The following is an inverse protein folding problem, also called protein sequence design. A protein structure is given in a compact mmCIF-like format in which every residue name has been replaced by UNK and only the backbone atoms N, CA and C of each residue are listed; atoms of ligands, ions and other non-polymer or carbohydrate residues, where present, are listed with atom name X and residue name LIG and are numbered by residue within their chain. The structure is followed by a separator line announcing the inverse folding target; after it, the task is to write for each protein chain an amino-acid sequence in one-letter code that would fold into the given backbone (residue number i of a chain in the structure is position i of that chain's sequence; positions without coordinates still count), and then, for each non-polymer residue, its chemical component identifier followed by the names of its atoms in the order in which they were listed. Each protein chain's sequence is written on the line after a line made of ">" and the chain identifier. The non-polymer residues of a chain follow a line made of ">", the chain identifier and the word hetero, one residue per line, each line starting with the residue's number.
data_IF_735596764546
#
_entry.id   IF_735596764546
#
_cell.length_a   1.000
_cell.length_b   1.000
_cell.length_c   1.000
_cell.angle_alpha   90.00
_cell.angle_beta   90.00
_cell.angle_gamma   90.00
#
_symmetry.space_group_name_H-M   'P 1'
#
loop_
_entity.id
_entity.type
_entity.pdbx_description
1 polymer ?
#
# COMPACT_ATOMS: atom_id res chain seq x y z
N UNK A 1 15.95 -10.36 9.58
CA UNK A 1 16.79 -11.00 10.91
C UNK A 1 16.97 -10.24 12.03
N UNK A 2 16.82 -8.90 11.92
CA UNK A 2 16.97 -8.30 13.46
C UNK A 2 15.91 -8.23 14.81
N UNK A 3 14.35 -8.11 13.86
CA UNK A 3 13.16 -8.34 14.98
C UNK A 3 12.55 -9.67 15.02
N UNK A 4 13.13 -10.63 13.84
CA UNK A 4 12.07 -11.55 14.41
C UNK A 4 13.16 -12.68 14.75
N UNK A 5 14.51 -12.80 14.47
CA UNK A 5 15.38 -13.66 14.57
C UNK A 5 15.34 -14.99 13.38
N UNK A 6 14.30 -14.65 12.89
CA UNK A 6 14.37 -15.01 11.27
C UNK A 6 15.27 -15.07 10.13
N UNK A 7 15.06 -16.21 9.26
CA UNK A 7 16.05 -15.89 8.10
C UNK A 7 14.82 -15.93 7.30
N UNK A 8 13.74 -16.14 7.06
CA UNK A 8 12.75 -15.75 6.03
C UNK A 8 12.45 -14.43 5.64
N UNK A 9 12.78 -13.88 4.20
CA UNK A 9 12.36 -12.99 3.31
C UNK A 9 10.87 -12.84 3.19
N UNK A 10 9.95 -13.20 3.52
CA UNK A 10 8.75 -13.42 2.94
C UNK A 10 7.87 -13.49 4.38
N UNK A 11 7.76 -14.19 5.14
CA UNK A 11 7.23 -14.09 6.30
C UNK A 11 6.33 -13.41 6.90
N UNK A 12 7.08 -12.42 7.17
CA UNK A 12 6.70 -10.79 7.34
C UNK A 12 6.65 -10.04 7.32
N UNK A 13 6.53 -9.72 5.40
CA UNK A 13 6.13 -8.89 4.57
C UNK A 13 5.53 -8.87 3.58
N UNK A 14 4.65 -7.62 3.44
CA UNK A 14 3.33 -7.98 2.42
C UNK A 14 3.59 -6.82 1.65
N UNK A 15 3.20 -6.64 0.01
CA UNK A 15 2.94 -5.16 -0.60
C UNK A 15 1.71 -4.76 -0.34
N UNK A 16 1.77 -3.16 0.31
CA UNK A 16 0.54 -2.31 0.19
C UNK A 16 0.47 -1.19 -0.46
N UNK A 17 -0.52 -0.20 -0.87
CA UNK A 17 -0.45 0.69 -1.09
C UNK A 17 -0.72 0.34 -2.59
N UNK A 18 -0.65 0.86 -3.59
CA UNK A 18 -0.88 0.24 -4.95
C UNK A 18 -0.27 -0.75 -5.55
N UNK A 19 0.72 -1.02 -5.51
CA UNK A 19 1.18 -2.43 -5.83
C UNK A 19 -0.03 -3.82 -5.23
N UNK A 20 -0.08 -3.44 -3.55
CA UNK A 20 -1.08 -4.17 -2.76
C UNK A 20 -2.12 -4.34 -3.62
N UNK A 21 -3.12 -3.32 -4.10
CA UNK A 21 -4.31 -3.32 -4.76
C UNK A 21 -4.59 -3.64 -5.96
N UNK A 22 -2.91 -3.87 -6.68
CA UNK A 22 -3.11 -4.57 -8.25
C UNK A 22 -2.93 -3.29 -9.00
N UNK A 23 -3.48 -2.00 -8.58
CA UNK A 23 -3.47 -0.30 -9.18
C UNK A 23 -2.11 0.10 -9.58
N UNK A 24 -0.93 -0.05 -9.38
CA UNK A 24 0.62 0.40 -9.21
C UNK A 24 0.67 0.47 -11.50
N UNK A 25 1.40 1.44 -11.67
CA UNK A 25 2.15 1.95 -12.76
C UNK A 25 3.82 2.04 -12.63
N UNK A 26 4.14 2.11 -13.66
CA UNK A 26 5.23 2.55 -13.41
C UNK A 26 6.44 2.95 -12.79
N UNK A 27 5.77 4.11 -12.88
CA UNK A 27 5.65 5.74 -11.37
C UNK A 27 5.79 5.27 -10.66
N UNK A 28 4.69 4.05 -9.84
CA UNK A 28 4.30 3.61 -8.81
C UNK A 28 5.60 3.42 -7.85
N UNK A 29 5.43 4.22 -6.39
CA UNK A 29 6.74 3.66 -5.40
C UNK A 29 6.18 2.10 -4.49
N UNK A 30 7.28 1.40 -4.12
CA UNK A 30 6.89 -0.09 -3.71
C UNK A 30 6.72 0.26 -2.14
N UNK A 31 5.62 0.41 -1.75
CA UNK A 31 4.77 0.09 -0.60
C UNK A 31 4.50 -1.32 0.00
N UNK A 32 5.84 -1.43 1.03
CA UNK A 32 5.92 -2.72 1.87
C UNK A 32 5.70 -2.23 3.60
N UNK A 33 4.72 -3.72 3.40
CA UNK A 33 4.41 -3.33 5.33
C UNK A 33 5.19 -4.42 5.64
N UNK A 34 6.05 -4.15 6.80
CA UNK A 34 6.36 -5.35 7.41
C UNK A 34 5.78 -5.29 8.79
N UNK A 35 5.67 -6.59 9.33
CA UNK A 35 5.10 -7.14 10.23
C UNK A 35 6.23 -7.22 11.95
N UNK A 36 6.21 -6.50 12.85
CA UNK A 36 7.21 -6.73 13.80
C UNK A 36 6.37 -7.09 14.88
N UNK A 37 7.43 -7.96 16.11
CA UNK A 37 6.91 -8.62 17.33
C UNK A 37 6.16 -7.57 18.15
N UNK A 38 5.01 -8.25 18.60
CA UNK A 38 4.46 -7.60 19.97
C UNK A 38 4.94 -6.60 20.96
N UNK A 39 6.20 -7.75 21.35
CA UNK A 39 7.03 -7.02 21.80
C UNK A 39 8.14 -5.63 21.68
N UNK A 40 7.76 -5.54 20.90
CA UNK A 40 8.38 -4.25 20.01
C UNK A 40 7.28 -3.22 20.00
N UNK A 41 5.81 -3.69 19.93
CA UNK A 41 5.19 -2.79 19.87
C UNK A 41 5.38 -1.92 21.66
N UNK A 42 5.10 -3.20 22.57
CA UNK A 42 5.07 -2.61 24.27
C UNK A 42 6.45 -2.05 23.87
N UNK A 43 7.75 -2.52 23.83
CA UNK A 43 8.32 -1.33 23.98
C UNK A 43 8.43 0.21 23.68
N UNK A 44 7.78 0.46 22.12
CA UNK A 44 8.34 1.63 21.61
C UNK A 44 6.82 2.19 22.33
N UNK A 45 5.86 2.08 22.93
CA UNK A 45 4.72 2.31 22.90
C UNK A 45 4.97 2.78 24.31
N UNK A 46 5.70 1.80 25.57
CA UNK A 46 6.30 3.00 26.67
C UNK A 46 7.24 3.83 27.25
N UNK A 47 8.00 4.46 25.44
CA UNK A 47 8.42 5.39 25.67
C UNK A 47 8.06 6.66 25.69
N UNK A 48 8.29 7.63 26.44
CA UNK A 48 8.40 8.90 27.21
C UNK A 48 8.33 9.57 25.87
N UNK A 49 7.62 10.69 25.10
CA UNK A 49 7.39 11.21 24.09
C UNK A 49 6.93 10.83 22.91
N UNK A 50 8.08 10.72 21.63
CA UNK A 50 7.70 10.30 20.23
C UNK A 50 8.12 8.78 19.99
N UNK A 51 7.32 7.55 20.15
CA UNK A 51 7.99 6.49 20.32
C UNK A 51 7.53 5.78 19.03
N UNK A 52 6.98 6.27 18.34
CA UNK A 52 6.73 5.99 16.93
C UNK A 52 8.04 6.28 16.33
N UNK A 53 8.43 7.51 16.29
CA UNK A 53 9.79 8.51 15.59
C UNK A 53 10.96 7.97 16.04
N UNK A 54 10.98 6.84 17.28
CA UNK A 54 11.83 5.84 17.76
C UNK A 54 11.92 4.76 16.80
N UNK A 55 10.69 4.24 16.83
CA UNK A 55 10.64 3.14 16.35
C UNK A 55 10.84 3.17 14.44
N UNK A 56 10.45 4.26 13.91
CA UNK A 56 10.90 4.50 12.41
C UNK A 56 12.48 4.57 12.43
N UNK A 57 13.31 5.18 13.35
CA UNK A 57 14.72 5.40 13.41
C UNK A 57 15.31 3.97 13.48
N UNK A 58 14.70 3.07 14.65
CA UNK A 58 14.95 1.93 14.92
C UNK A 58 15.12 0.98 13.52
N UNK A 59 13.97 0.92 12.74
CA UNK A 59 13.78 0.30 11.58
C UNK A 59 14.75 1.19 10.62
N UNK A 60 15.20 2.27 10.40
CA UNK A 60 16.33 2.44 9.51
C UNK A 60 17.57 2.30 9.72
N UNK A 61 18.15 2.55 10.75
CA UNK A 61 19.28 1.64 11.27
C UNK A 61 19.41 0.66 11.35
N UNK A 62 18.52 -0.40 11.23
CA UNK A 62 18.68 -2.02 10.76
C UNK A 62 18.87 -2.28 9.00
N UNK A 63 17.77 -1.44 8.51
CA UNK A 63 18.29 -1.47 7.06
C UNK A 63 19.52 -1.01 6.92
N UNK A 64 20.35 -0.22 7.51
CA UNK A 64 21.24 0.73 7.23
C UNK A 64 22.56 -0.45 7.42
N UNK A 65 22.38 -1.15 8.08
CA UNK A 65 23.14 -2.77 8.29
C UNK A 65 23.70 -3.12 7.09
N UNK A 66 22.44 -3.30 6.61
CA UNK A 66 22.06 -3.92 4.99
C UNK A 66 22.90 -3.47 3.90
N UNK A 67 22.49 -2.24 3.80
CA UNK A 67 22.52 -0.86 2.84
C UNK A 67 23.39 0.23 3.31
N UNK A 68 24.31 0.13 3.58
CA UNK A 68 25.40 1.68 4.28
C UNK A 68 25.45 2.31 3.56
N UNK A 69 25.43 2.65 1.95
CA UNK A 69 25.57 3.67 1.42
C UNK A 69 24.03 3.99 0.69
N UNK A 70 22.98 3.24 1.20
CA UNK A 70 21.56 3.61 0.58
C UNK A 70 20.67 4.75 1.37
N UNK A 71 20.46 5.83 0.79
CA UNK A 71 20.08 6.99 1.04
C UNK A 71 18.46 6.35 2.11
N UNK A 72 18.33 6.40 3.09
CA UNK A 72 17.26 5.94 4.17
C UNK A 72 16.97 7.01 5.07
N UNK A 73 15.58 7.48 5.22
CA UNK A 73 15.00 8.22 5.85
C UNK A 73 13.94 7.57 6.57
N UNK A 74 13.39 8.27 7.70
CA UNK A 74 12.39 8.24 8.31
C UNK A 74 11.10 9.35 7.99
N UNK A 75 10.12 9.06 7.55
CA UNK A 75 9.41 9.89 7.14
C UNK A 75 7.59 10.01 7.19
N UNK A 76 7.51 10.67 8.34
CA UNK A 76 5.79 10.60 8.97
C UNK A 76 5.61 9.39 9.60
N UNK A 77 4.89 8.72 8.79
CA UNK A 77 4.55 6.97 9.06
C UNK A 77 5.25 5.77 8.68
N UNK A 78 6.47 5.74 7.76
CA UNK A 78 7.24 5.30 6.73
C UNK A 78 9.02 5.14 6.80
N UNK A 79 9.70 4.38 6.79
CA UNK A 79 10.71 4.22 6.50
C UNK A 79 11.00 4.47 4.87
N UNK A 80 11.75 5.64 4.47
CA UNK A 80 11.66 5.85 3.08
C UNK A 80 13.38 5.01 2.26
N UNK A 81 13.21 4.37 1.48
CA UNK A 81 14.49 3.66 0.64
C UNK A 81 14.72 4.14 -0.77
N UNK A 82 15.81 5.11 -0.61
CA UNK A 82 15.81 5.22 -2.06
C UNK A 82 17.09 4.79 -2.88
N UNK A 83 17.27 4.18 -3.70
CA UNK A 83 18.10 2.74 -4.51
C UNK A 83 18.26 4.20 -5.62
N UNK A 84 19.75 4.06 -6.04
CA UNK A 84 20.69 4.84 -7.08
C UNK A 84 20.08 4.63 -8.60
N UNK A 85 19.02 3.14 -8.92
CA UNK A 85 18.62 2.87 -9.64
C UNK A 85 16.89 3.98 -9.85
N UNK A 86 16.70 4.97 -8.86
CA UNK A 86 15.72 5.52 -9.07
C UNK A 86 14.18 4.77 -7.98
N UNK A 87 14.34 3.21 -8.05
CA UNK A 87 13.70 2.51 -7.16
C UNK A 87 13.70 3.52 -5.43
N UNK A 88 12.07 3.42 -5.10
CA UNK A 88 11.71 4.05 -3.84
C UNK A 88 10.68 3.02 -3.73
N UNK A 89 11.35 2.77 -1.92
CA UNK A 89 10.78 1.53 -1.20
C UNK A 89 9.82 2.67 -0.29
N UNK A 90 9.12 2.61 0.29
CA UNK A 90 8.25 2.94 0.91
C UNK A 90 7.57 1.73 2.47
N UNK A 91 8.78 1.36 3.60
CA UNK A 91 8.42 0.77 4.36
C UNK A 91 7.75 1.13 5.57
N UNK A 92 6.38 0.79 5.89
CA UNK A 92 5.71 0.25 7.08
C UNK A 92 6.01 -0.34 7.97
N UNK A 93 6.83 -0.02 9.10
CA UNK A 93 6.74 -0.84 10.21
C UNK A 93 5.39 -1.02 10.82
N UNK A 94 4.66 -2.02 11.28
CA UNK A 94 3.71 -2.22 11.69
C UNK A 94 2.93 -3.49 12.91
N UNK A 95 2.52 -3.73 13.03
CA UNK A 95 1.90 -4.59 14.61
C UNK A 95 0.93 -5.23 14.49
N UNK A 96 0.54 -6.34 14.66
CA UNK A 96 -0.89 -7.07 14.36
C UNK A 96 -1.68 -6.63 15.91
N UNK A 97 -2.94 -6.00 15.51
CA UNK A 97 -4.00 -6.22 16.30
C UNK A 97 -4.57 -7.25 16.98
N UNK A 98 -3.82 -7.24 18.15
CA UNK A 98 -4.28 -8.23 18.78
C UNK A 98 -5.07 -8.23 19.85
N UNK A 99 -6.68 -9.05 19.68
CA UNK A 99 -7.49 -8.65 20.86
C UNK A 99 -7.76 -10.36 21.93
N UNK A 100 -8.00 -10.12 22.65
CA UNK A 100 -8.57 -11.33 23.08
C UNK A 100 -8.97 -13.00 22.85
N UNK A 101 -9.29 -12.93 21.81
CA UNK A 101 -9.99 -13.55 20.68
C UNK A 101 -8.92 -13.70 19.50
N UNK A 102 -7.94 -13.34 19.73
CA UNK A 102 -6.49 -13.52 18.92
C UNK A 102 -6.59 -12.25 17.66
N UNK A 103 -5.56 -12.04 16.82
CA UNK A 103 -5.69 -11.07 15.59
C UNK A 103 -7.10 -10.56 14.82
N UNK A 104 -7.62 -9.54 14.66
CA UNK A 104 -8.62 -9.07 14.13
C UNK A 104 -8.79 -8.24 12.82
N UNK A 105 -7.21 -9.00 12.10
CA UNK A 105 -7.39 -8.37 10.70
C UNK A 105 -6.72 -7.37 10.54
N UNK A 106 -6.31 -6.64 11.57
CA UNK A 106 -5.96 -4.81 11.31
C UNK A 106 -4.21 -5.35 11.94
N UNK A 107 -4.21 -3.42 11.35
CA UNK A 107 -2.48 -3.62 11.80
C UNK A 107 -2.29 -2.10 12.63
N UNK A 108 -1.52 -2.23 13.70
CA UNK A 108 -1.38 -1.03 13.99
C UNK A 108 0.18 -0.35 13.75
N UNK A 109 0.35 0.78 12.83
CA UNK A 109 1.43 1.44 12.68
C UNK A 109 1.28 2.87 13.00
N UNK A 110 3.00 3.68 13.12
CA UNK A 110 3.05 4.77 13.79
C UNK A 110 2.50 6.13 12.68
N UNK A 111 2.48 6.82 13.58
CA UNK A 111 2.26 8.45 12.86
C UNK A 111 3.49 9.35 13.81
N UNK A 112 4.23 9.75 13.24
CA UNK A 112 5.02 10.54 14.02
C UNK A 112 4.99 12.50 14.22
N UNK A 113 3.48 12.12 13.52
CA UNK A 113 2.98 13.69 13.78
C UNK A 113 2.66 13.84 14.78
N UNK A 114 2.76 15.27 15.43
CA UNK A 114 1.97 15.51 16.42
C UNK A 114 2.43 15.16 17.59
N UNK A 115 3.30 14.72 17.74
CA UNK A 115 4.00 14.20 19.12
C UNK A 115 4.15 12.43 19.15
N UNK A 116 3.23 11.91 18.12
CA UNK A 116 3.53 10.87 17.60
C UNK A 116 2.21 10.30 18.11
N UNK A 117 1.81 9.50 17.15
CA UNK A 117 0.15 8.21 17.43
C UNK A 117 0.11 6.69 16.97
N UNK A 118 -0.44 6.56 17.47
CA UNK A 118 -0.69 4.77 16.88
C UNK A 118 -2.26 4.61 15.60
N UNK A 119 -1.66 4.32 14.83
CA UNK A 119 -2.88 4.40 13.40
C UNK A 119 -3.56 2.94 13.40
N UNK A 120 -4.63 2.62 12.94
CA UNK A 120 -4.96 1.62 12.30
C UNK A 120 -5.62 1.69 10.79
N UNK A 121 -4.79 -0.01 10.61
CA UNK A 121 -5.05 -0.37 8.74
C UNK A 121 -5.45 -1.46 8.58
N UNK A 122 -6.16 -1.82 7.72
CA UNK A 122 -6.30 -2.57 7.26
C UNK A 122 -6.24 -3.31 5.68
N UNK A 123 -5.21 -3.27 5.41
CA UNK A 123 -4.42 -3.29 3.92
C UNK A 123 -4.87 -4.81 3.49
N UNK A 124 -5.12 -5.92 3.30
CA UNK A 124 -5.70 -7.24 3.57
C UNK A 124 -7.54 -6.83 2.67
N UNK A 125 -7.88 -6.31 3.82
CA UNK A 125 -9.25 -6.35 3.76
C UNK A 125 -9.63 -5.35 2.34
N UNK A 126 -8.94 -3.96 2.00
CA UNK A 126 -8.83 -3.20 1.14
C UNK A 126 -8.07 -4.04 -0.61
N UNK A 127 -6.92 -4.78 -0.28
CA UNK A 127 -6.64 -5.65 -1.23
C UNK A 127 -7.77 -6.55 -1.69
N UNK A 128 -8.93 -7.45 -0.87
CA UNK A 128 -9.67 -8.74 -1.10
C UNK A 128 -10.93 -7.59 -1.59
N UNK A 129 -11.50 -6.38 -1.36
CA UNK A 129 -12.56 -5.94 -2.03
C UNK A 129 -12.15 -5.19 -3.32
N UNK A 130 -10.65 -4.87 -3.80
CA UNK A 130 -10.08 -4.40 -4.86
C UNK A 130 -10.25 -5.52 -6.07
N UNK A 131 -10.05 -6.84 -5.26
CA UNK A 131 -9.54 -7.66 -6.08
C UNK A 131 -11.10 -8.56 -6.91
N UNK A 132 -12.40 -8.34 -5.45
CA UNK A 132 -13.53 -9.01 -5.57
C UNK A 132 -14.13 -7.85 -6.64
N UNK A 133 -13.70 -6.71 -6.82
CA UNK A 133 -14.62 -5.60 -7.56
C UNK A 133 -14.03 -6.02 -8.99
N UNK A 134 -12.85 -6.01 -8.97
CA UNK A 134 -12.18 -6.32 -10.42
C UNK A 134 -12.54 -7.50 -11.09
N UNK A 135 -12.51 -8.59 -10.50
CA UNK A 135 -12.96 -9.73 -10.84
C UNK A 135 -14.28 -9.36 -11.36
N UNK A 136 -15.52 -8.69 -10.71
CA UNK A 136 -17.08 -8.67 -10.89
C UNK A 136 -16.88 -7.64 -12.33
N UNK A 137 -15.94 -7.21 -12.64
CA UNK A 137 -15.72 -5.99 -13.09
C UNK A 137 -15.39 -6.57 -14.74
N UNK A 138 -14.62 -7.85 -14.92
CA UNK A 138 -13.73 -8.83 -15.66
C UNK A 138 -12.34 -7.91 -16.02
N UNK A 139 -11.92 -7.42 -14.97
CA UNK A 139 -10.39 -6.16 -15.35
C UNK A 139 -10.73 -4.99 -15.22
N UNK A 140 -11.71 -4.03 -15.83
CA UNK A 140 -11.98 -3.47 -15.74
C UNK A 140 -11.78 -2.23 -14.71
N UNK A 141 -11.69 -2.28 -13.27
CA UNK A 141 -11.41 -1.70 -12.62
C UNK A 141 -10.20 -1.56 -12.41
N UNK A 142 -9.22 -2.22 -12.92
CA UNK A 142 -7.61 -2.13 -12.61
C UNK A 142 -7.32 -1.44 -13.61
N UNK A 143 -7.68 -1.66 -14.75
CA UNK A 143 -7.46 -1.02 -16.17
C UNK A 143 -7.95 0.53 -16.12
N UNK A 144 -9.34 0.79 -15.24
CA UNK A 144 -9.52 2.27 -15.35
C UNK A 144 -8.51 2.57 -14.06
N UNK A 145 -8.29 2.15 -13.17
CA UNK A 145 -7.30 2.44 -12.16
C UNK A 145 -5.97 3.39 -12.67
N UNK A 146 -4.89 2.13 -13.57
CA UNK A 146 -4.20 2.70 -13.86
C UNK A 146 -3.75 3.65 -15.24
N UNK A 147 -5.13 3.66 -15.55
CA UNK A 147 -5.45 4.59 -17.00
C UNK A 147 -5.20 5.78 -16.01
N UNK A 148 -6.19 6.30 -15.20
CA UNK A 148 -6.49 7.67 -15.01
C UNK A 148 -4.73 8.19 -13.58
N UNK A 149 -4.27 7.01 -13.18
CA UNK A 149 -2.96 7.37 -12.43
C UNK A 149 -2.31 7.60 -13.66
N UNK A 150 -1.84 6.96 -14.43
CA UNK A 150 -0.65 6.98 -15.46
C UNK A 150 -1.41 8.93 -16.16
N UNK A 151 -2.62 9.43 -16.51
CA UNK A 151 -3.14 10.46 -16.91
C UNK A 151 -3.12 11.54 -16.19
N UNK A 152 -2.99 11.17 -14.67
CA UNK A 152 -2.58 12.12 -13.47
C UNK A 152 -1.19 12.69 -13.60
N UNK A 153 -0.17 11.17 -13.84
CA UNK A 153 1.08 11.07 -13.66
C UNK A 153 1.29 12.37 -14.87
N UNK A 154 1.16 12.03 -15.55
CA UNK A 154 1.83 12.56 -16.90
C UNK A 154 1.17 14.04 -17.61
N UNK A 155 0.30 14.04 -17.15
CA UNK A 155 -0.56 15.73 -17.61
C UNK A 155 -0.85 16.53 -16.40
N UNK A 156 -1.08 15.77 -14.99
CA UNK A 156 -1.95 16.54 -14.11
C UNK A 156 -0.71 16.59 -12.94
N UNK A 157 0.42 16.58 -13.30
CA UNK A 157 1.46 16.12 -11.99
C UNK A 157 1.51 17.49 -11.35
N UNK A 158 1.14 18.79 -11.39
CA UNK A 158 1.34 19.95 -10.49
C UNK A 158 -0.09 19.77 -9.50
N UNK A 159 -0.76 18.77 -9.82
CA UNK A 159 -2.32 18.71 -9.08
C UNK A 159 -1.64 17.52 -7.43
N UNK A 160 -1.81 17.61 -6.73
CA UNK A 160 -1.53 16.38 -5.41
C UNK A 160 -2.95 15.78 -5.31
N UNK A 161 -3.17 14.76 -6.31
CA UNK A 161 -4.45 14.02 -5.72
C UNK A 161 -3.85 12.38 -5.79
N UNK A 162 -4.12 11.60 -4.77
CA UNK A 162 -3.64 10.61 -4.13
C UNK A 162 -4.00 9.36 -4.49
N UNK A 163 -2.84 8.07 -4.93
CA UNK A 163 -3.52 7.17 -5.56
C UNK A 163 -5.00 6.32 -4.85
N UNK A 164 -4.62 6.44 -3.63
CA UNK A 164 -5.72 5.98 -2.91
C UNK A 164 -7.04 6.42 -3.11
N UNK A 165 -7.49 7.94 -3.47
CA UNK A 165 -7.88 8.68 -3.68
C UNK A 165 -8.47 8.01 -5.12
N UNK A 166 -7.71 8.46 -6.09
CA UNK A 166 -8.02 7.27 -7.37
C UNK A 166 -9.06 6.30 -7.05
N UNK A 167 -8.37 4.84 -6.78
CA UNK A 167 -8.60 3.75 -6.75
C UNK A 167 -10.16 3.80 -5.67
N UNK A 168 -10.51 4.80 -4.77
CA UNK A 168 -12.13 4.76 -3.89
C UNK A 168 -12.80 5.16 -4.87
N UNK A 169 -12.49 6.45 -5.58
CA UNK A 169 -13.15 6.56 -6.62
C UNK A 169 -14.02 5.84 -7.29
N UNK A 170 -12.71 5.00 -7.96
CA UNK A 170 -13.13 4.69 -9.11
C UNK A 170 -13.69 3.29 -8.58
N UNK A 171 -13.51 2.75 -7.36
CA UNK A 171 -14.48 1.27 -7.18
C UNK A 171 -15.89 1.48 -6.73
N UNK A 172 -15.95 3.12 -6.66
CA UNK A 172 -17.58 3.55 -6.30
C UNK A 172 -18.01 3.73 -7.63
N UNK A 173 -17.58 4.41 -8.14
CA UNK A 173 -17.84 4.77 -9.43
C UNK A 173 -18.41 3.65 -10.55
N UNK A 174 -17.43 3.27 -10.65
CA UNK A 174 -17.74 1.74 -11.10
C UNK A 174 -18.87 1.33 -11.71
N UNK A 175 -19.26 0.63 -10.11
CA UNK A 175 -20.69 0.27 -10.19
C UNK A 175 -20.82 -1.05 -10.71
N UNK A 176 -21.78 -1.54 -11.80
CA UNK A 176 -22.00 -2.68 -12.52
C UNK A 176 -21.54 -2.61 -13.93
N UNK A 177 -20.50 -1.55 -13.93
CA UNK A 177 -19.82 -1.80 -15.23
C UNK A 177 -18.59 -2.88 -15.36
N UNK A 178 -18.17 -3.52 -16.39
CA UNK A 178 -17.88 -4.95 -16.62
C UNK A 178 -16.73 -5.03 -18.36
N UNK A 179 -15.74 -5.37 -18.38
CA UNK A 179 -15.57 -5.77 -19.59
C UNK A 179 -16.22 -7.09 -20.04
N UNK A 180 -16.77 -6.28 -21.35
CA UNK A 180 -17.73 -8.40 -21.91
C UNK A 180 -17.13 -9.37 -22.02
N UNK A 181 -17.31 -10.31 -21.74
CA UNK A 181 -17.02 -12.06 -21.82
C UNK A 181 -17.05 -12.34 -23.05
N UNK A 182 -16.23 -12.76 -23.83
CA UNK A 182 -16.19 -13.95 -24.89
C UNK A 182 -17.62 -14.18 -25.17
N UNK A 183 -18.25 -14.39 -26.50
CA UNK A 183 -19.67 -13.98 -26.65
C UNK A 183 -20.90 -13.55 -25.69
N UNK A 184 -20.53 -12.69 -25.09
CA UNK A 184 -21.71 -11.64 -24.35
C UNK A 184 -22.04 -10.62 -25.58
N UNK A 185 -22.79 -10.38 -25.67
CA UNK A 185 -23.99 -8.98 -26.57
C UNK A 185 -24.58 -8.05 -25.51
N UNK A 186 -24.27 -6.68 -26.39
CA UNK A 186 -24.65 -6.07 -25.30
C UNK A 186 -26.02 -6.36 -25.23
N UNK A 187 -26.73 -6.00 -23.79
CA UNK A 187 -27.96 -5.93 -23.59
C UNK A 187 -28.34 -4.59 -23.68
N UNK A 188 -28.77 -3.86 -25.01
CA UNK A 188 -29.35 -2.69 -25.42
C UNK A 188 -29.75 -1.15 -24.60
N UNK A 189 -28.66 -0.92 -23.59
CA UNK A 189 -28.79 -0.19 -23.07
C UNK A 189 -27.40 1.15 -22.97
N UNK A 190 -27.58 2.18 -23.88
CA UNK A 190 -26.27 2.95 -24.25
C UNK A 190 -24.86 2.66 -23.58
N UNK A 191 -24.12 1.53 -23.75
CA UNK A 191 -22.82 1.68 -23.18
C UNK A 191 -21.75 2.02 -24.11
N UNK A 192 -21.02 3.19 -23.89
CA UNK A 192 -20.23 3.69 -24.94
C UNK A 192 -19.07 3.06 -24.92
N UNK A 193 -18.84 2.03 -25.76
CA UNK A 193 -18.08 0.87 -25.71
C UNK A 193 -16.57 1.33 -25.99
N UNK A 194 -15.81 1.29 -25.50
CA UNK A 194 -14.36 2.08 -25.90
C UNK A 194 -13.49 0.83 -25.75
N UNK A 195 -13.08 0.67 -27.33
CA UNK A 195 -12.48 -0.51 -27.84
C UNK A 195 -11.05 0.13 -27.65
N UNK A 196 -10.26 -0.63 -26.49
CA UNK A 196 -8.87 -0.03 -26.62
C UNK A 196 -8.54 -1.20 -27.42
N UNK A 197 -7.47 -0.81 -28.73
CA UNK A 197 -6.86 -1.17 -29.85
C UNK A 197 -5.46 -1.40 -28.80
N UNK A 198 -5.14 -2.98 -28.52
CA UNK A 198 -3.93 -3.32 -28.36
C UNK A 198 -2.80 -2.76 -29.09
N UNK A 199 -1.69 -1.98 -29.18
CA UNK A 199 -0.71 -2.10 -29.86
C UNK A 199 0.53 -2.83 -29.14
#
# INVERSE_FOLDING_TARGET
>A
HTFWNSSSETAHSFYVGSYGRGTAINTSDLDVLIELPDDEFSHFSSIYGNGQSRLLQSVKNALLLTYPNTNIKGDGQVVVVKFSDGMKFEILPAFRNNTIWGWDGTYKYPDTHMGGDWMTTNPKAEQEAMKEKNSSSNGLLFDACKHVRYVRDNNFSSYHLSGILVDAFLYDAIGGWHFLREGEQHSGGRVHGLKMKTK
#
